data_IF_051756305582
#
_entry.id   IF_051756305582
#
_cell.length_a   1.000
_cell.length_b   1.000
_cell.length_c   1.000
_cell.angle_alpha   90.00
_cell.angle_beta   90.00
_cell.angle_gamma   90.00
#
_symmetry.space_group_name_H-M   'P 1'
#
loop_
_entity.id
_entity.type
_entity.pdbx_description
1 polymer ?
#
# COMPACT_ATOMS: atom_id res chain seq x y z
N UNK A 1 8.89 -6.76 16.99
CA UNK A 1 10.46 -6.84 17.06
C UNK A 1 10.89 -8.23 16.56
N UNK A 2 12.32 -8.16 16.99
CA UNK A 2 13.20 -9.40 16.22
C UNK A 2 12.78 -10.75 17.26
N UNK A 3 12.53 -10.19 18.52
CA UNK A 3 12.48 -11.21 19.46
C UNK A 3 11.13 -11.54 19.46
N UNK A 4 10.26 -11.17 19.23
CA UNK A 4 8.54 -12.17 18.95
C UNK A 4 8.47 -12.62 17.82
N UNK A 5 8.71 -12.78 16.95
CA UNK A 5 8.12 -12.99 15.38
C UNK A 5 7.43 -12.20 15.07
N UNK A 6 6.27 -12.60 13.57
CA UNK A 6 6.22 -12.14 12.68
C UNK A 6 4.36 -12.45 13.03
N UNK A 7 3.86 -11.15 12.84
CA UNK A 7 2.56 -11.05 13.47
C UNK A 7 1.33 -10.97 11.92
N UNK A 8 0.49 -11.54 12.42
CA UNK A 8 -0.55 -11.64 11.03
C UNK A 8 -1.62 -11.35 11.26
N UNK A 9 -2.79 -10.69 10.53
CA UNK A 9 -3.98 -10.09 10.63
C UNK A 9 -4.46 -11.60 10.35
N UNK A 10 -5.55 -11.70 11.80
CA UNK A 10 -6.45 -12.89 11.48
C UNK A 10 -7.17 -13.35 10.70
N UNK A 11 -7.83 -12.74 9.74
CA UNK A 11 -8.12 -13.31 8.81
C UNK A 11 -7.05 -13.73 7.37
N UNK A 12 -5.64 -14.16 7.58
CA UNK A 12 -5.15 -14.76 6.66
C UNK A 12 -4.96 -16.08 6.54
N UNK A 13 -5.15 -16.67 5.41
CA UNK A 13 -4.78 -16.52 4.27
C UNK A 13 -6.08 -15.44 3.34
N UNK A 14 -6.99 -15.01 4.12
CA UNK A 14 -8.09 -14.10 3.30
C UNK A 14 -7.37 -12.96 3.44
N UNK A 15 -8.05 -11.80 2.00
CA UNK A 15 -7.49 -11.02 1.52
C UNK A 15 -8.57 -9.86 1.42
N UNK A 16 -9.64 -10.23 1.64
CA UNK A 16 -10.87 -9.55 1.55
C UNK A 16 -10.95 -8.56 2.82
N UNK A 17 -11.00 -7.79 3.29
CA UNK A 17 -11.06 -6.69 3.97
C UNK A 17 -12.47 -5.91 4.31
N UNK A 18 -13.13 -5.79 5.34
CA UNK A 18 -14.42 -5.35 5.01
C UNK A 18 -14.17 -3.90 5.82
N UNK A 19 -15.16 -2.79 5.31
CA UNK A 19 -15.54 -1.34 6.32
C UNK A 19 -14.52 -0.46 6.23
N UNK A 20 -14.52 -0.34 5.00
CA UNK A 20 -13.99 0.88 3.98
C UNK A 20 -15.59 2.07 3.88
N UNK A 21 -15.25 2.76 4.85
CA UNK A 21 -16.02 3.94 4.72
C UNK A 21 -16.06 4.77 3.39
N UNK A 22 -17.13 5.17 2.61
CA UNK A 22 -17.26 6.12 1.92
C UNK A 22 -16.10 7.48 1.83
N UNK A 23 -14.88 7.80 1.28
CA UNK A 23 -13.92 8.94 0.98
C UNK A 23 -13.15 7.97 2.42
N UNK A 24 -12.90 6.96 2.66
CA UNK A 24 -11.66 6.27 3.92
C UNK A 24 -10.58 5.42 3.04
N UNK A 25 -9.82 5.74 3.29
CA UNK A 25 -8.61 5.03 2.67
C UNK A 25 -8.49 3.58 4.07
N UNK A 26 -9.16 2.99 4.08
CA UNK A 26 -9.26 2.20 5.69
C UNK A 26 -10.18 0.70 5.32
N UNK A 27 -9.60 -0.24 6.13
CA UNK A 27 -10.19 -0.98 6.59
C UNK A 27 -9.27 -2.29 7.15
N UNK A 28 -10.53 -2.64 8.14
CA UNK A 28 -9.51 -4.11 9.52
C UNK A 28 -8.94 -3.27 10.42
N UNK A 29 -9.09 -1.88 10.67
CA UNK A 29 -7.77 -1.94 11.90
C UNK A 29 -6.83 -1.03 10.86
N UNK A 30 -6.53 -1.03 9.45
CA UNK A 30 -5.54 -0.10 9.25
C UNK A 30 -6.59 1.18 8.31
N UNK A 31 -6.20 2.62 8.09
CA UNK A 31 -6.24 3.44 7.84
C UNK A 31 -5.07 4.36 7.56
N UNK A 32 -5.28 4.95 6.26
CA UNK A 32 -4.27 5.83 5.78
C UNK A 32 -5.00 7.08 5.56
N UNK A 33 -4.53 8.41 5.87
CA UNK A 33 -5.36 9.98 6.08
C UNK A 33 -4.35 10.66 5.03
N UNK A 34 -4.48 11.47 3.76
CA UNK A 34 -3.52 12.62 3.58
C UNK A 34 -3.76 13.57 4.88
N UNK A 35 -2.26 13.96 4.81
CA UNK A 35 -2.40 15.53 5.79
C UNK A 35 -2.00 16.22 5.12
N UNK A 36 -0.94 16.06 4.47
CA UNK A 36 -0.27 16.75 3.02
C UNK A 36 -0.20 16.41 1.68
N UNK A 37 -0.97 16.65 0.79
CA UNK A 37 -1.25 16.32 -0.70
C UNK A 37 0.41 15.86 -1.11
N UNK A 38 0.37 14.80 -1.64
CA UNK A 38 1.92 14.23 -2.15
C UNK A 38 3.27 14.22 -1.39
N UNK A 39 3.06 14.86 0.15
CA UNK A 39 4.13 15.10 0.70
C UNK A 39 4.17 14.17 2.52
N UNK A 40 3.17 14.38 3.00
CA UNK A 40 2.48 13.65 4.47
C UNK A 40 1.35 13.00 4.65
N UNK A 41 1.53 11.93 5.17
CA UNK A 41 0.37 11.12 5.36
C UNK A 41 0.31 9.87 6.72
N UNK A 42 -0.99 10.40 7.18
CA UNK A 42 -0.92 9.32 8.46
C UNK A 42 -1.17 8.09 8.20
N UNK A 43 -0.79 6.85 8.85
CA UNK A 43 -0.66 5.27 8.44
C UNK A 43 -0.93 4.89 9.82
N UNK A 44 -2.06 4.25 10.12
CA UNK A 44 -2.78 3.84 11.58
C UNK A 44 -3.28 2.34 10.95
N UNK A 45 -2.70 1.09 12.17
CA UNK A 45 -3.01 0.06 12.27
C UNK A 45 -3.81 0.01 14.10
N UNK A 46 -5.21 -0.33 14.20
CA UNK A 46 -5.44 -0.42 15.85
C UNK A 46 -6.53 -2.07 15.51
N UNK A 47 -6.15 -3.11 16.47
CA UNK A 47 -5.99 -3.88 15.83
C UNK A 47 -5.35 -5.43 16.70
N UNK A 48 -6.92 -6.49 16.93
CA UNK A 48 -5.63 -7.83 17.17
C UNK A 48 -4.85 -8.78 15.79
N UNK A 49 -3.38 -8.57 15.98
CA UNK A 49 -2.97 -9.40 15.38
C UNK A 49 -2.58 -11.25 16.21
N UNK A 50 -2.38 -12.34 15.04
CA UNK A 50 -1.85 -13.25 15.79
C UNK A 50 -0.36 -13.75 15.34
N UNK A 51 0.35 -14.37 16.42
CA UNK A 51 1.55 -14.95 15.77
C UNK A 51 1.20 -15.89 14.60
N UNK A 52 2.24 -15.82 13.69
CA UNK A 52 2.54 -17.08 12.74
C UNK A 52 2.88 -18.35 13.07
N UNK A 53 4.23 -18.16 14.31
CA UNK A 53 4.27 -19.27 14.69
C UNK A 53 3.30 -20.29 15.91
N UNK A 54 2.94 -19.23 16.70
CA UNK A 54 1.41 -19.88 17.14
C UNK A 54 -0.12 -18.61 16.88
N UNK A 55 -0.58 -19.44 15.99
CA UNK A 55 -2.03 -18.67 15.86
C UNK A 55 -2.82 -18.75 16.61
N UNK A 56 -2.95 -18.83 17.95
CA UNK A 56 -4.06 -18.99 19.20
C UNK A 56 -3.21 -17.97 20.27
N UNK A 57 -1.99 -17.55 20.17
CA UNK A 57 -1.41 -16.23 20.39
C UNK A 57 -1.91 -15.16 19.80
N UNK A 58 -2.71 -14.37 20.35
CA UNK A 58 -3.12 -13.35 19.89
C UNK A 58 -2.62 -11.91 20.52
N UNK A 59 -2.36 -10.93 20.07
CA UNK A 59 -1.82 -9.76 20.84
C UNK A 59 -2.71 -8.44 20.42
N UNK A 60 -2.59 -7.70 20.76
CA UNK A 60 -3.37 -6.31 21.00
C UNK A 60 -2.19 -5.69 20.06
N UNK A 61 -2.27 -4.74 18.93
CA UNK A 61 -1.74 -3.70 18.03
C UNK A 61 -1.95 -2.61 18.06
N UNK A 62 -1.51 -1.65 18.11
CA UNK A 62 -1.36 -0.13 17.90
C UNK A 62 -0.20 0.56 16.82
N UNK A 63 -0.69 0.22 15.80
CA UNK A 63 0.63 1.40 14.57
C UNK A 63 0.14 2.33 14.58
N UNK A 64 0.88 4.01 15.00
CA UNK A 64 0.60 5.46 14.44
C UNK A 64 2.38 5.86 14.07
N UNK A 65 1.95 6.17 12.33
CA UNK A 65 2.96 6.36 11.82
C UNK A 65 2.68 7.41 11.18
N UNK A 66 4.34 8.24 10.65
CA UNK A 66 3.72 9.12 9.98
C UNK A 66 4.39 9.18 8.73
N UNK A 67 4.10 9.15 7.57
CA UNK A 67 4.77 8.78 5.87
C UNK A 67 5.36 10.48 5.91
N UNK A 68 6.57 10.89 5.20
CA UNK A 68 6.94 12.26 5.36
C UNK A 68 7.93 12.06 3.91
N UNK A 69 7.29 13.20 2.97
CA UNK A 69 8.47 13.43 1.37
C UNK A 69 8.75 14.75 0.86
N UNK A 70 9.79 15.21 0.76
CA UNK A 70 9.91 16.28 0.15
C UNK A 70 10.37 16.22 -0.98
N UNK A 71 10.69 14.94 -1.25
CA UNK A 71 10.98 14.31 -2.51
C UNK A 71 9.71 14.28 -3.93
N UNK A 72 10.09 14.37 -5.07
CA UNK A 72 9.18 14.64 -6.40
C UNK A 72 8.81 12.96 -6.05
N UNK A 73 7.52 13.02 -6.06
CA UNK A 73 6.97 11.58 -7.37
C UNK A 73 6.63 11.62 -8.54
N UNK A 74 7.84 10.46 -9.28
CA UNK A 74 7.57 9.74 -10.10
C UNK A 74 6.11 9.37 -10.63
N UNK A 75 5.57 9.90 -11.84
CA UNK A 75 4.29 9.49 -12.29
C UNK A 75 4.44 8.81 -13.66
N UNK A 76 4.13 7.64 -13.43
CA UNK A 76 4.06 6.72 -15.01
C UNK A 76 3.74 7.20 -16.16
N UNK A 77 2.37 7.83 -15.79
CA UNK A 77 1.72 8.46 -17.32
C UNK A 77 2.78 9.87 -17.60
N UNK A 78 3.31 9.97 -17.01
CA UNK A 78 4.33 11.92 -17.33
C UNK A 78 6.11 11.78 -17.52
N UNK A 79 6.22 10.56 -16.49
CA UNK A 79 7.63 11.16 -16.14
C UNK A 79 8.66 9.64 -17.17
N UNK A 80 7.80 8.66 -17.63
CA UNK A 80 8.37 7.37 -17.79
C UNK A 80 8.84 7.98 -19.31
N UNK A 81 10.12 7.95 -19.58
CA UNK A 81 10.76 7.92 -21.25
C UNK A 81 10.27 7.29 -22.37
N UNK A 82 9.87 8.48 -23.02
CA UNK A 82 8.52 7.62 -24.18
C UNK A 82 9.09 6.50 -25.16
N UNK A 83 10.51 6.19 -24.98
CA UNK A 83 11.19 5.01 -26.14
C UNK A 83 11.10 4.02 -24.87
N UNK A 84 10.91 4.05 -24.36
CA UNK A 84 10.36 2.52 -23.14
C UNK A 84 9.15 2.27 -23.25
N UNK A 85 8.08 3.10 -23.39
CA UNK A 85 6.51 2.72 -23.85
C UNK A 85 6.84 1.96 -25.25
N UNK A 86 7.02 2.88 -25.95
CA UNK A 86 7.34 2.33 -27.50
C UNK A 86 8.27 0.76 -27.95
N UNK A 87 9.43 0.80 -27.31
CA UNK A 87 9.87 -0.22 -27.57
C UNK A 87 9.09 -1.38 -26.84
N UNK A 88 8.15 -1.60 -25.72
CA UNK A 88 7.52 -2.62 -24.97
C UNK A 88 6.60 -2.77 -25.93
N UNK A 89 5.68 -1.80 -26.96
CA UNK A 89 4.98 -1.71 -27.28
C UNK A 89 4.91 -2.56 -28.88
N UNK A 90 6.41 -2.00 -29.45
CA UNK A 90 6.63 -2.49 -30.39
C UNK A 90 6.96 -4.44 -30.53
N UNK A 91 7.34 -4.44 -29.22
CA UNK A 91 7.12 -6.53 -29.30
C UNK A 91 5.50 -7.23 -28.90
N UNK A 92 4.90 -6.72 -28.94
CA UNK A 92 3.31 -7.05 -28.62
C UNK A 92 2.83 -7.39 -30.17
N UNK A 93 1.64 -8.33 -29.92
CA UNK A 93 1.35 -8.74 -31.16
C UNK A 93 0.14 -7.58 -31.47
N UNK A 94 0.14 -6.65 -32.84
CA UNK A 94 -1.09 -5.89 -32.37
C UNK A 94 -2.41 -5.95 -32.82
N UNK A 95 -3.02 -7.13 -32.10
CA UNK A 95 -4.34 -7.21 -32.10
C UNK A 95 -5.51 -6.55 -31.85
N UNK A 96 -6.83 -6.78 -32.13
CA UNK A 96 -7.95 -5.81 -31.42
C UNK A 96 -8.12 -6.24 -30.57
N UNK A 97 -7.88 -7.50 -29.94
CA UNK A 97 -7.88 -7.74 -28.28
C UNK A 97 -6.79 -7.09 -27.56
N UNK A 98 -5.83 -6.93 -28.02
CA UNK A 98 -4.47 -6.32 -27.40
C UNK A 98 -4.57 -4.85 -26.79
N UNK A 99 -5.74 -3.74 -27.89
CA UNK A 99 -6.19 -2.38 -28.19
C UNK A 99 -6.96 -2.00 -27.15
N UNK A 100 -7.62 -3.31 -27.19
CA UNK A 100 -9.03 -3.64 -26.46
C UNK A 100 -8.84 -3.49 -24.67
N UNK A 101 -7.94 -4.69 -24.42
CA UNK A 101 -7.42 -5.45 -23.21
C UNK A 101 -6.53 -3.47 -22.55
N UNK A 102 -5.98 -3.17 -23.52
CA UNK A 102 -5.22 -1.94 -22.75
C UNK A 102 -5.87 -0.88 -22.75
N UNK A 103 -7.13 -0.83 -23.35
CA UNK A 103 -7.82 0.60 -23.20
C UNK A 103 -8.71 0.39 -21.66
N UNK A 104 -8.74 -1.08 -21.40
CA UNK A 104 -9.72 -1.42 -20.41
C UNK A 104 -8.85 -1.50 -19.11
N UNK A 105 -7.42 -1.60 -19.46
CA UNK A 105 -6.27 -1.77 -18.08
C UNK A 105 -5.41 -0.33 -17.80
N UNK A 106 -5.92 0.57 -18.23
CA UNK A 106 -5.15 1.95 -18.10
C UNK A 106 -5.32 2.16 -16.60
N UNK A 107 -4.27 2.36 -15.40
CA UNK A 107 -4.47 3.03 -14.46
C UNK A 107 -3.26 3.65 -14.75
N UNK A 108 -3.53 5.11 -13.51
CA UNK A 108 -2.80 5.94 -13.41
C UNK A 108 -1.71 5.37 -12.06
N UNK A 109 -0.69 5.70 -12.42
CA UNK A 109 0.42 4.89 -11.18
C UNK A 109 1.68 5.91 -10.93
N UNK A 110 2.08 6.56 -9.88
CA UNK A 110 3.05 6.88 -9.25
C UNK A 110 3.44 6.41 -7.82
N UNK A 111 4.75 7.07 -7.62
CA UNK A 111 5.86 6.76 -6.64
C UNK A 111 6.41 7.60 -6.16
N UNK A 112 6.63 7.20 -4.69
CA UNK A 112 7.36 8.29 -4.02
C UNK A 112 8.06 7.57 -2.79
N UNK A 113 9.64 8.30 -2.82
CA UNK A 113 10.31 7.84 -1.67
C UNK A 113 10.23 8.58 -0.85
N UNK A 114 10.59 8.33 0.56
CA UNK A 114 10.52 9.00 1.88
C UNK A 114 10.72 8.32 3.12
N UNK A 115 10.15 9.11 3.78
CA UNK A 115 10.33 8.54 5.27
C UNK A 115 8.81 8.24 6.05
N UNK A 116 9.14 7.04 6.91
CA UNK A 116 8.07 6.75 8.28
C UNK A 116 8.62 6.61 9.53
N UNK A 117 8.01 7.42 10.37
CA UNK A 117 8.18 7.81 12.22
C UNK A 117 7.11 7.90 12.74
N UNK A 118 7.19 7.13 13.86
CA UNK A 118 5.95 6.93 14.95
C UNK A 118 6.51 5.62 15.07
N UNK A 119 5.51 4.83 16.18
CA UNK A 119 5.46 4.03 16.71
C UNK A 119 4.72 2.66 16.71
N UNK A 120 4.60 1.81 17.09
CA UNK A 120 3.92 0.25 17.37
C UNK A 120 3.89 0.28 18.50
N UNK A 121 3.05 0.00 19.42
CA UNK A 121 2.68 -0.70 20.47
C UNK A 121 2.06 -1.97 20.24
N UNK A 122 2.53 -3.14 21.11
CA UNK A 122 2.09 -4.22 21.37
C UNK A 122 1.80 -5.07 22.54
N UNK A 123 0.64 -5.19 23.21
CA UNK A 123 0.03 -5.32 24.23
C UNK A 123 0.90 -4.59 25.67
N UNK A 124 0.85 -2.85 25.17
CA UNK A 124 1.51 -1.97 25.86
C UNK A 124 3.12 -1.78 26.05
N UNK A 125 3.76 -2.35 25.38
CA UNK A 125 5.43 -2.67 24.70
C UNK A 125 5.20 -1.75 23.74
N UNK A 126 6.28 -0.47 23.78
CA UNK A 126 5.74 0.67 22.70
C UNK A 126 7.15 0.61 22.13
N UNK A 127 7.57 0.72 20.64
CA UNK A 127 8.15 0.42 19.98
C UNK A 127 8.84 1.57 19.12
N UNK A 128 9.44 2.74 18.87
CA UNK A 128 9.98 3.34 18.34
C UNK A 128 10.34 3.21 16.96
N UNK A 129 9.71 3.58 15.82
CA UNK A 129 10.12 3.47 14.52
C UNK A 129 10.74 4.46 13.91
N UNK A 130 11.44 4.55 12.88
CA UNK A 130 12.38 5.45 11.96
C UNK A 130 12.75 4.23 10.90
N UNK A 131 11.86 4.38 9.91
CA UNK A 131 12.31 3.75 8.46
C UNK A 131 12.70 4.38 6.95
N UNK A 132 13.13 4.26 6.56
CA UNK A 132 13.10 4.76 5.05
C UNK A 132 11.46 3.73 4.15
N UNK A 133 10.96 4.62 3.71
CA UNK A 133 9.59 3.66 3.04
C UNK A 133 9.66 4.71 1.50
N UNK A 134 8.68 3.80 1.06
CA UNK A 134 8.20 3.81 -0.44
C UNK A 134 6.72 4.01 -0.40
N UNK A 135 6.21 4.83 -1.11
CA UNK A 135 4.57 4.91 -1.07
C UNK A 135 4.44 4.87 -2.80
N UNK A 136 3.20 3.82 -2.83
CA UNK A 136 2.29 3.00 -4.47
C UNK A 136 1.52 3.56 -3.73
N UNK A 137 0.80 4.55 -5.43
CA UNK A 137 -0.54 4.88 -5.72
C UNK A 137 -0.67 4.81 -6.86
N UNK A 138 -1.78 3.40 -7.39
CA UNK A 138 -2.92 3.48 -8.31
C UNK A 138 -4.06 3.65 -8.00
N UNK A 139 -4.53 4.12 -9.46
CA UNK A 139 -6.20 4.34 -9.53
C UNK A 139 -6.64 4.03 -10.96
N UNK A 140 -8.04 3.85 -10.95
CA UNK A 140 -8.48 3.76 -11.96
C UNK A 140 -9.49 2.92 -12.35
N UNK A 141 -9.92 3.18 -13.62
CA UNK A 141 -12.09 2.85 -13.41
C UNK A 141 -12.39 1.40 -13.30
N UNK A 142 -11.15 0.08 -13.49
CA UNK A 142 -11.30 -1.11 -13.10
C UNK A 142 -10.52 -1.39 -11.75
N UNK A 143 -11.11 -2.04 -10.80
CA UNK A 143 -10.24 -3.01 -10.25
C UNK A 143 -9.45 -3.99 -10.67
N UNK A 144 -8.19 -4.01 -10.72
CA UNK A 144 -7.17 -5.11 -11.05
C UNK A 144 -7.65 -6.79 -10.49
N UNK A 145 -8.52 -7.17 -10.06
CA UNK A 145 -9.58 -8.18 -9.56
C UNK A 145 -9.81 -9.05 -11.13
N UNK A 146 -8.92 -9.50 -11.35
CA UNK A 146 -9.66 -10.44 -12.34
C UNK A 146 -10.25 -11.51 -11.84
N UNK A 147 -11.31 -12.26 -12.09
CA UNK A 147 -11.59 -13.75 -11.46
C UNK A 147 -11.10 -14.02 -12.83
#
# INVERSE_FOLDING_TARGET
TPDRGLLCNRKIPDTILFGAKKDEFGAEGILLTPVDAMRKWSVKYHGEMRLESDPEQVMNVRLDVEFNSDLPYFNFDTDLHPSVMCRAFAKEDWTKEYFNNLKSAHQTHYEQMGNMHGSVEIDGTIHQLELQAFRDHSYGMKLSITE
#
